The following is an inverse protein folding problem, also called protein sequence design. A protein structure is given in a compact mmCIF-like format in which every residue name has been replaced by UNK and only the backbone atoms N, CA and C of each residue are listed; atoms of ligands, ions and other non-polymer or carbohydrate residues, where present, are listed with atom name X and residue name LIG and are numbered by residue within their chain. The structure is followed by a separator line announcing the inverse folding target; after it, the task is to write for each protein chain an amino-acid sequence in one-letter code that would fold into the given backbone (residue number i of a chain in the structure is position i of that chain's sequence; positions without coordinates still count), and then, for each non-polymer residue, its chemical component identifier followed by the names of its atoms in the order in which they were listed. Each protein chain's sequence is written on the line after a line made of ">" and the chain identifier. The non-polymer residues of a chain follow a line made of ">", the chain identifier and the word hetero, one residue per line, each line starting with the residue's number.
data_IF_831306099793
#
_entry.id   IF_831306099793
#
_cell.length_a   1.000
_cell.length_b   1.000
_cell.length_c   1.000
_cell.angle_alpha   90.00
_cell.angle_beta   90.00
_cell.angle_gamma   90.00
#
_symmetry.space_group_name_H-M   'P 1'
#
loop_
_entity.id
_entity.type
_entity.pdbx_description
1 polymer ?
#
# COMPACT_ATOMS: atom_id res chain seq x y z
N UNK A 1 10.87 6.92 12.77
CA UNK A 1 10.25 5.52 13.61
C UNK A 1 9.32 4.74 12.64
N UNK A 2 9.59 3.60 12.71
CA UNK A 2 9.02 2.58 12.16
C UNK A 2 7.58 2.41 11.93
N UNK A 3 7.41 3.11 13.62
CA UNK A 3 5.70 2.77 13.71
C UNK A 3 5.07 3.84 12.85
N UNK A 4 4.98 5.30 12.87
CA UNK A 4 4.95 6.27 12.22
C UNK A 4 4.23 5.76 10.76
N UNK A 5 5.14 5.04 10.00
CA UNK A 5 4.86 4.50 8.70
C UNK A 5 3.87 3.13 8.44
N UNK A 6 3.59 2.44 9.47
CA UNK A 6 2.55 1.33 9.66
C UNK A 6 1.52 2.45 9.97
N UNK A 7 0.97 2.85 10.88
CA UNK A 7 0.10 3.48 11.51
C UNK A 7 -0.58 4.52 10.32
N UNK A 8 0.58 5.34 9.46
CA UNK A 8 -0.36 6.10 8.25
C UNK A 8 -1.00 5.01 7.03
N UNK A 9 0.02 4.17 7.09
CA UNK A 9 -0.86 2.91 6.22
C UNK A 9 -2.32 2.34 6.66
N UNK A 10 -2.20 2.03 8.09
CA UNK A 10 -3.65 1.57 8.51
C UNK A 10 -4.75 2.70 8.68
N UNK A 11 -4.51 3.91 9.26
CA UNK A 11 -5.49 5.19 8.90
C UNK A 11 -5.48 5.26 7.23
N UNK A 12 -4.64 5.26 6.63
CA UNK A 12 -5.10 4.59 4.63
C UNK A 12 -6.24 3.89 4.92
N UNK A 13 -6.41 2.33 5.08
CA UNK A 13 -6.63 1.42 5.29
C UNK A 13 -8.43 1.35 5.72
N UNK A 14 -7.97 2.15 6.84
CA UNK A 14 -9.28 2.41 7.83
C UNK A 14 -10.44 3.34 7.11
N UNK A 15 -9.46 4.59 6.56
CA UNK A 15 -10.87 5.40 5.65
C UNK A 15 -10.67 5.48 4.42
N UNK A 16 -9.99 4.31 3.70
CA UNK A 16 -10.62 3.20 2.79
C UNK A 16 -12.25 2.44 2.95
N UNK A 17 -12.19 1.92 3.76
CA UNK A 17 -13.06 1.28 4.32
C UNK A 17 -14.42 2.27 4.57
N UNK A 18 -14.34 3.11 5.12
CA UNK A 18 -15.24 4.58 5.64
C UNK A 18 -15.79 4.90 4.44
N UNK A 19 -15.24 5.07 3.34
CA UNK A 19 -15.38 6.09 2.05
C UNK A 19 -15.84 5.16 1.08
N UNK A 20 -15.55 3.55 0.68
CA UNK A 20 -15.90 2.74 0.03
C UNK A 20 -14.68 2.86 -0.97
N UNK A 21 -13.64 3.22 -0.61
CA UNK A 21 -12.63 3.23 -1.17
C UNK A 21 -12.17 4.89 -2.71
N UNK A 22 -13.26 5.65 -2.03
CA UNK A 22 -13.19 6.75 -2.75
C UNK A 22 -12.38 7.76 -2.42
N UNK A 23 -11.40 8.33 -3.11
CA UNK A 23 -10.55 9.89 -2.43
C UNK A 23 -11.24 11.02 -3.75
N UNK A 24 -11.51 12.24 -2.54
CA UNK A 24 -11.86 13.05 -3.30
C UNK A 24 -10.53 13.91 -4.02
N UNK A 25 -11.01 14.06 -4.87
CA UNK A 25 -9.75 14.42 -6.22
C UNK A 25 -9.02 15.97 -5.75
N UNK A 26 -9.78 16.71 -4.75
CA UNK A 26 -8.73 17.55 -4.47
C UNK A 26 -7.66 17.24 -3.29
N UNK A 27 -8.00 16.35 -2.54
CA UNK A 27 -7.25 16.03 -1.41
C UNK A 27 -5.85 14.78 -2.34
N UNK A 28 -5.69 14.09 -3.35
CA UNK A 28 -5.14 13.78 -4.25
C UNK A 28 -3.60 13.73 -3.84
N UNK A 29 -3.61 15.33 -4.40
CA UNK A 29 -2.11 15.48 -4.46
C UNK A 29 -1.63 15.55 -3.75
N UNK A 30 -1.72 16.42 -1.75
CA UNK A 30 -1.16 15.91 -0.97
C UNK A 30 -1.05 14.46 0.05
N UNK A 31 -2.33 13.41 -0.61
CA UNK A 31 -1.95 11.64 -0.01
C UNK A 31 -0.76 11.49 -1.45
N UNK A 32 -0.76 11.73 -2.59
CA UNK A 32 0.21 11.17 -3.61
C UNK A 32 1.37 11.28 -2.58
N UNK A 33 1.76 12.83 -2.35
CA UNK A 33 3.18 13.18 -1.81
C UNK A 33 3.63 12.31 -0.40
N UNK A 34 2.36 12.33 0.69
CA UNK A 34 2.55 11.42 1.95
C UNK A 34 3.11 10.27 0.95
N UNK A 35 1.87 9.21 0.42
CA UNK A 35 2.62 8.15 -0.08
C UNK A 35 4.04 8.01 -0.69
N UNK A 36 4.65 8.71 -1.28
CA UNK A 36 5.30 8.72 -2.04
C UNK A 36 6.98 9.08 -1.11
N UNK A 37 6.62 10.27 -0.02
CA UNK A 37 7.93 10.03 0.78
C UNK A 37 7.86 8.74 1.74
N UNK A 38 6.81 8.27 1.95
CA UNK A 38 6.29 7.15 2.92
C UNK A 38 7.22 5.82 2.08
N UNK A 39 7.45 5.48 0.95
CA UNK A 39 7.94 4.92 -0.10
C UNK A 39 9.04 5.05 0.04
N UNK A 40 10.00 6.10 -0.05
CA UNK A 40 10.83 6.54 -0.01
C UNK A 40 11.67 6.21 1.43
N UNK A 41 11.23 6.58 2.55
CA UNK A 41 11.19 5.76 4.10
C UNK A 41 11.51 4.18 4.27
N UNK A 42 10.46 3.85 3.92
CA UNK A 42 10.41 2.16 3.45
C UNK A 42 11.37 1.18 2.49
N UNK A 43 12.18 2.04 1.22
CA UNK A 43 13.02 2.06 0.73
C UNK A 43 14.27 1.59 1.50
N UNK A 44 14.70 3.31 2.53
CA UNK A 44 15.72 3.58 2.80
C UNK A 44 15.92 2.84 4.01
N UNK A 45 14.86 2.50 4.88
CA UNK A 45 14.84 1.98 6.05
C UNK A 45 15.15 0.30 6.29
N UNK A 46 14.76 -0.42 4.38
CA UNK A 46 14.43 -1.83 4.39
C UNK A 46 12.93 -2.10 4.99
N UNK A 47 12.40 -1.22 5.48
CA UNK A 47 11.08 -1.27 5.80
C UNK A 47 9.63 -1.92 5.02
N UNK A 48 9.67 -2.86 4.62
CA UNK A 48 9.05 -3.54 3.39
C UNK A 48 7.36 -3.44 3.62
N UNK A 49 7.07 -3.66 4.82
CA UNK A 49 5.66 -3.82 5.72
C UNK A 49 4.83 -2.88 5.40
N UNK A 50 4.72 -1.52 5.52
CA UNK A 50 3.76 -0.72 5.32
C UNK A 50 3.84 -0.40 3.59
N UNK A 51 4.82 -0.65 3.00
CA UNK A 51 4.69 -0.69 1.40
C UNK A 51 3.75 -1.56 0.87
N UNK A 52 3.98 -2.78 1.52
CA UNK A 52 3.43 -3.87 0.60
C UNK A 52 2.11 -3.81 1.09
N UNK A 53 1.25 -3.29 2.32
CA UNK A 53 0.49 -3.47 2.81
C UNK A 53 0.03 -2.16 1.54
N UNK A 54 0.26 -0.97 1.47
CA UNK A 54 -0.28 -0.14 0.80
C UNK A 54 -0.69 -0.59 -0.67
N UNK A 55 0.51 -1.21 -1.57
CA UNK A 55 -0.03 -1.54 -2.83
C UNK A 55 -0.93 -2.38 -2.74
N UNK A 56 -1.27 -2.79 -1.72
CA UNK A 56 -2.76 -4.09 -1.81
C UNK A 56 -3.66 -3.01 -1.67
N UNK A 57 -3.65 -1.59 -1.01
CA UNK A 57 -4.59 -1.02 -0.41
C UNK A 57 -4.75 0.07 -1.78
N UNK A 58 -3.86 0.20 -2.53
CA UNK A 58 -3.59 1.10 -3.75
C UNK A 58 -4.61 0.90 -5.11
N UNK A 59 -4.95 -0.40 -4.92
CA UNK A 59 -5.52 -1.47 -5.78
C UNK A 59 -7.07 -1.48 -5.37
N UNK A 60 -7.57 -1.15 -4.28
CA UNK A 60 -8.85 -0.62 -3.55
C UNK A 60 -9.35 0.46 -4.21
N UNK A 61 -8.45 1.87 -3.46
CA UNK A 61 -8.55 3.03 -3.73
C UNK A 61 -8.68 3.67 -5.19
N UNK A 62 -9.29 4.48 -5.32
CA UNK A 62 -10.03 5.83 -6.22
C UNK A 62 -10.57 6.53 -6.06
N UNK A 63 -10.00 7.49 -7.27
CA UNK A 63 -11.18 8.40 -7.84
C UNK A 63 -11.50 8.46 -8.99
N UNK A 64 -12.21 9.45 -9.15
CA UNK A 64 -12.64 10.39 -10.38
C UNK A 64 -12.12 11.23 -10.68
N UNK A 65 -11.03 11.03 -11.48
CA UNK A 65 -9.88 12.26 -12.15
C UNK A 65 -10.08 11.88 -14.05
N UNK A 66 -11.17 13.05 -14.55
CA UNK A 66 -11.21 13.23 -15.99
C UNK A 66 -10.41 13.40 -16.70
N UNK A 67 -8.84 13.70 -16.26
CA UNK A 67 -7.88 13.95 -17.08
C UNK A 67 -6.89 12.76 -17.36
N UNK A 68 -6.93 11.67 -16.49
CA UNK A 68 -6.66 10.59 -16.59
C UNK A 68 -7.47 9.20 -17.37
N UNK A 69 -8.86 9.14 -16.68
CA UNK A 69 -10.12 8.40 -17.40
C UNK A 69 -11.44 9.04 -17.13
N UNK A 70 -12.25 8.17 -17.82
CA UNK A 70 -13.89 8.38 -17.84
C UNK A 70 -14.35 7.94 -16.54
N UNK A 71 -13.83 7.09 -15.99
CA UNK A 71 -14.11 6.24 -15.36
C UNK A 71 -13.13 6.12 -13.80
N UNK A 72 -13.55 5.30 -12.79
CA UNK A 72 -12.31 5.15 -11.90
C UNK A 72 -11.33 4.98 -11.67
N UNK A 73 -10.36 5.67 -11.20
CA UNK A 73 -8.89 5.67 -11.26
C UNK A 73 -8.26 5.30 -10.41
N UNK A 74 -7.44 3.64 -10.00
CA UNK A 74 -7.27 3.28 -8.83
C UNK A 74 -5.83 4.59 -8.62
N UNK A 75 -5.71 4.67 -6.90
CA UNK A 75 -4.04 5.34 -6.73
C UNK A 75 -2.86 4.35 -7.57
N UNK A 76 -3.03 3.17 -7.58
CA UNK A 76 -2.37 2.39 -7.80
C UNK A 76 -1.54 3.16 -9.23
N UNK A 77 -2.32 3.78 -10.00
CA UNK A 77 -2.11 4.27 -11.56
C UNK A 77 -1.01 5.28 -10.94
N UNK A 78 -1.24 6.11 -10.09
CA UNK A 78 -0.28 7.31 -9.93
C UNK A 78 0.66 6.84 -8.90
N UNK A 79 0.87 5.75 -8.32
CA UNK A 79 2.11 5.16 -7.89
C UNK A 79 2.54 4.20 -8.39
N UNK A 80 2.62 3.64 -9.44
CA UNK A 80 2.94 2.31 -10.19
C UNK A 80 4.56 2.83 -10.36
N UNK A 81 4.94 3.81 -10.53
CA UNK A 81 6.54 4.29 -11.27
C UNK A 81 6.91 4.63 -10.22
N UNK A 82 6.84 4.30 -8.57
CA UNK A 82 8.02 4.64 -7.56
C UNK A 82 8.92 3.14 -7.55
N UNK A 83 9.94 3.80 -7.48
CA UNK A 83 11.50 2.91 -7.81
C UNK A 83 11.41 1.55 -6.65
N UNK A 84 10.88 1.51 -5.61
CA UNK A 84 10.46 0.47 -4.78
C UNK A 84 9.67 -1.23 -4.86
N UNK A 85 8.76 -0.56 -5.88
CA UNK A 85 8.38 -1.57 -7.09
C UNK A 85 9.09 -2.64 -7.80
N UNK A 86 10.19 -1.72 -8.07
CA UNK A 86 11.37 -2.75 -8.57
C UNK A 86 12.39 -3.05 -7.94
N UNK A 87 12.74 -2.80 -6.72
CA UNK A 87 13.46 -3.48 -5.68
C UNK A 87 13.45 -5.12 -5.48
N UNK A 88 14.46 -5.87 -5.95
CA UNK A 88 14.42 -7.19 -5.50
C UNK A 88 14.24 -7.24 -3.72
N UNK A 89 14.70 -6.73 -3.12
CA UNK A 89 15.47 -6.51 -1.63
C UNK A 89 13.48 -6.59 -1.44
N UNK A 90 12.53 -5.51 -1.92
CA UNK A 90 11.21 -5.41 -1.39
C UNK A 90 10.61 -6.58 -2.20
N UNK A 91 10.66 -7.00 -3.40
CA UNK A 91 9.96 -8.40 -3.28
C UNK A 91 10.19 -9.59 -3.35
N UNK A 92 11.76 -9.69 -2.82
CA UNK A 92 12.36 -11.11 -1.69
C UNK A 92 11.49 -10.57 -0.39
N UNK A 93 11.42 -9.90 0.65
CA UNK A 93 10.75 -9.78 1.98
C UNK A 93 9.36 -9.98 1.45
N UNK A 94 8.71 -9.58 0.70
CA UNK A 94 7.32 -9.93 0.46
C UNK A 94 6.39 -11.46 0.47
N UNK A 95 7.75 -11.56 -0.20
CA UNK A 95 7.52 -13.40 -0.67
C UNK A 95 8.01 -13.95 0.62
N UNK A 96 8.67 -13.85 1.51
CA UNK A 96 9.21 -14.44 2.50
C UNK A 96 8.19 -14.36 4.06
N UNK A 97 7.87 -12.92 3.83
CA UNK A 97 6.44 -12.66 4.63
C UNK A 97 5.51 -13.36 4.10
N UNK A 98 4.65 -13.90 2.88
CA UNK A 98 3.84 -14.29 2.50
C UNK A 98 3.68 -15.87 2.90
N UNK A 99 5.05 -16.51 2.55
CA UNK A 99 5.89 -17.69 2.58
C UNK A 99 5.45 -18.14 4.85
N UNK A 100 5.79 -17.38 5.05
CA UNK A 100 5.52 -17.86 6.90
C UNK A 100 3.93 -17.07 7.09
N UNK A 101 3.28 -16.46 6.41
CA UNK A 101 1.88 -16.25 7.13
C UNK A 101 1.11 -17.76 6.41
N UNK A 102 1.26 -18.21 5.38
CA UNK A 102 1.44 -19.41 4.60
C UNK A 102 1.46 -20.58 5.55
N UNK A 103 2.63 -20.48 6.33
CA UNK A 103 2.73 -21.47 7.29
C UNK A 103 2.16 -21.65 8.50
N UNK A 104 1.84 -20.36 9.42
CA UNK A 104 1.48 -19.81 9.91
C UNK A 104 -0.10 -20.59 10.24
N UNK A 105 -0.80 -20.12 9.26
CA UNK A 105 -2.21 -20.54 9.40
C UNK A 105 -2.37 -22.11 9.08
N UNK A 106 -1.14 -22.73 8.06
CA UNK A 106 -1.58 -24.46 8.25
C UNK A 106 -1.08 -24.55 9.71
N UNK A 107 0.13 -24.30 10.06
CA UNK A 107 -0.01 -24.92 11.86
C UNK A 107 -1.68 -24.62 12.37
N UNK A 108 -2.32 -23.40 12.16
CA UNK A 108 -3.07 -23.14 13.20
C UNK A 108 -4.52 -24.23 12.44
N UNK A 109 -4.67 -24.63 11.19
CA UNK A 109 -5.53 -25.04 10.94
C UNK A 109 -5.34 -26.81 11.26
N UNK A 110 -3.95 -26.72 12.14
CA UNK A 110 -3.49 -28.54 12.29
C UNK A 110 -3.98 -28.88 13.58
N UNK A 111 -4.37 -27.76 14.45
CA UNK A 111 -5.16 -27.96 15.46
C UNK A 111 -6.62 -27.78 15.91
N UNK A 112 -6.82 -27.57 14.48
CA UNK A 112 -8.70 -27.61 14.43
C UNK A 112 -9.09 -29.11 14.47
#
# INVERSE_FOLDING_TARGET
>A
MPAGRIAFVNALEQESRRTQGLVDLQALPKLLDQISLLLVECQNAEDFQPAKKLLSISLKFYTYDPSVSTDRTFIFVYIKSQPIWQSLRFWNACFFQSLQEARSKAEESSYE
#
